data_IF_402856610831
#
_entry.id   IF_402856610831
#
_cell.length_a   1.000
_cell.length_b   1.000
_cell.length_c   1.000
_cell.angle_alpha   90.00
_cell.angle_beta   90.00
_cell.angle_gamma   90.00
#
_symmetry.space_group_name_H-M   'P 1'
#
loop_
_entity.id
_entity.type
_entity.pdbx_description
1 polymer ?
#
# COMPACT_ATOMS: atom_id res chain seq x y z
N UNK A 1 -13.32 -5.13 -13.54
CA UNK A 1 -11.92 -4.67 -12.43
C UNK A 1 -12.33 -3.84 -11.71
N UNK A 2 -12.23 -4.17 -10.39
CA UNK A 2 -12.85 -3.14 -9.48
C UNK A 2 -11.48 -2.03 -9.16
N UNK A 3 -10.77 -1.11 -9.97
CA UNK A 3 -10.27 -0.12 -10.09
C UNK A 3 -9.41 -0.22 -8.68
N UNK A 4 -8.06 -0.09 -7.96
CA UNK A 4 -7.55 -0.16 -6.77
C UNK A 4 -8.20 1.28 -6.06
N UNK A 5 -8.34 2.13 -7.08
CA UNK A 5 -8.62 3.63 -6.45
C UNK A 5 -10.68 3.58 -5.76
N UNK A 6 -10.85 2.99 -6.36
CA UNK A 6 -12.32 3.06 -5.79
C UNK A 6 -12.32 1.79 -4.64
N UNK A 7 -11.70 1.13 -5.00
CA UNK A 7 -12.05 -0.36 -3.35
C UNK A 7 -11.11 0.63 -2.09
N UNK A 8 -10.47 1.76 -2.24
CA UNK A 8 -9.52 2.16 -0.84
C UNK A 8 -10.87 3.19 -0.42
N UNK A 9 -11.83 3.94 -1.82
CA UNK A 9 -12.71 4.43 -1.29
C UNK A 9 -13.76 4.27 -0.61
N UNK A 10 -13.90 2.65 -0.72
CA UNK A 10 -15.06 2.15 -0.27
C UNK A 10 -14.20 1.53 1.06
N UNK A 11 -13.22 1.61 1.84
CA UNK A 11 -12.70 0.88 2.65
C UNK A 11 -12.92 1.44 4.09
N UNK A 12 -13.42 0.37 5.14
CA UNK A 12 -12.90 1.20 5.94
C UNK A 12 -11.67 1.68 6.72
N UNK A 13 -11.57 2.53 7.62
CA UNK A 13 -10.11 2.63 8.19
C UNK A 13 -9.41 1.81 8.34
N UNK A 14 -10.09 0.27 9.05
CA UNK A 14 -9.23 -0.61 9.73
C UNK A 14 -8.80 -1.58 8.24
N UNK A 15 -9.81 -1.77 7.34
CA UNK A 15 -9.49 -2.55 5.97
C UNK A 15 -8.19 -1.59 5.24
N UNK A 16 -8.53 -0.16 5.63
CA UNK A 16 -6.99 0.35 4.55
C UNK A 16 -5.96 0.10 5.45
N UNK A 17 -5.82 0.09 7.03
CA UNK A 17 -4.93 0.15 7.45
C UNK A 17 -3.97 -1.03 7.66
N UNK A 18 -4.75 -2.40 7.50
CA UNK A 18 -4.53 -3.21 7.26
C UNK A 18 -3.60 -3.78 5.43
N UNK A 19 -4.52 -3.31 4.40
CA UNK A 19 -4.09 -2.86 3.17
C UNK A 19 -2.57 -2.21 3.49
N UNK A 20 -2.48 -1.34 4.05
CA UNK A 20 -1.37 -0.52 4.15
C UNK A 20 0.02 -1.36 4.92
N UNK A 21 -0.32 -2.26 5.58
CA UNK A 21 0.48 -2.86 6.58
C UNK A 21 0.82 -3.97 5.25
N UNK A 22 0.05 -4.79 4.81
CA UNK A 22 0.33 -5.82 3.82
C UNK A 22 1.05 -5.23 2.67
N UNK A 23 1.06 -3.89 1.84
CA UNK A 23 1.77 -3.21 1.10
C UNK A 23 2.73 -2.91 1.77
N UNK A 24 3.18 -2.85 2.75
CA UNK A 24 4.51 -2.63 3.18
C UNK A 24 5.10 -3.63 3.38
N UNK A 25 4.55 -4.94 3.47
CA UNK A 25 5.29 -6.24 4.04
C UNK A 25 5.30 -6.66 2.44
N UNK A 26 4.73 -6.56 1.81
CA UNK A 26 5.00 -6.93 -0.13
C UNK A 26 6.43 -6.50 -0.45
N UNK A 27 6.44 -5.19 -0.20
CA UNK A 27 8.09 -4.19 -0.52
C UNK A 27 9.06 -5.27 0.10
N UNK A 28 8.94 -5.37 1.46
CA UNK A 28 10.21 -5.91 2.73
C UNK A 28 10.20 -7.32 1.44
N UNK A 29 9.31 -8.30 0.93
CA UNK A 29 9.61 -8.99 0.52
C UNK A 29 10.47 -9.12 -1.05
N UNK A 30 10.24 -8.01 -1.54
CA UNK A 30 10.54 -7.35 -2.80
C UNK A 30 11.85 -6.95 -2.40
N UNK A 31 12.24 -6.04 -1.79
CA UNK A 31 13.55 -5.42 -0.96
C UNK A 31 14.72 -6.35 -0.82
N UNK A 32 14.20 -7.63 -0.74
CA UNK A 32 14.90 -8.85 -0.04
C UNK A 32 15.71 -9.55 -1.50
N UNK A 33 14.70 -9.75 -2.48
CA UNK A 33 15.30 -10.42 -3.85
C UNK A 33 16.87 -10.10 -3.89
N UNK A 34 17.67 -11.11 -4.04
CA UNK A 34 19.12 -11.30 -4.25
C UNK A 34 19.32 -10.57 -5.96
N UNK A 35 18.40 -10.89 -6.92
CA UNK A 35 18.94 -10.24 -7.93
C UNK A 35 18.22 -8.62 -8.29
N UNK A 36 17.43 -8.37 -7.24
CA UNK A 36 17.62 -6.75 -7.50
C UNK A 36 18.77 -5.62 -7.16
N UNK A 37 18.91 -4.83 -8.21
CA UNK A 37 19.81 -3.62 -8.26
C UNK A 37 19.77 -2.66 -7.08
N UNK A 38 20.62 -2.17 -6.97
CA UNK A 38 20.71 -1.17 -5.42
C UNK A 38 19.67 -0.11 -5.72
N UNK A 39 19.55 0.67 -7.12
CA UNK A 39 18.56 1.50 -7.41
C UNK A 39 17.03 0.58 -6.90
N UNK A 40 16.64 -0.23 -7.95
CA UNK A 40 15.68 -0.87 -7.38
C UNK A 40 15.31 -0.71 -5.97
N UNK A 41 15.90 -1.65 -5.22
CA UNK A 41 16.23 -1.79 -3.52
C UNK A 41 15.80 -0.54 -3.09
N UNK A 42 16.75 0.99 -3.76
CA UNK A 42 16.14 2.79 -3.35
C UNK A 42 14.94 2.76 -3.23
N UNK A 43 14.28 2.74 -4.72
CA UNK A 43 12.90 2.83 -4.92
C UNK A 43 12.12 2.09 -4.24
N UNK A 44 12.03 0.85 -3.95
CA UNK A 44 11.33 -0.02 -3.09
C UNK A 44 11.52 1.17 -1.89
N UNK A 45 12.38 1.11 -0.89
CA UNK A 45 12.66 1.49 0.64
C UNK A 45 12.36 2.64 0.32
N UNK A 46 11.64 3.97 -0.33
CA UNK A 46 11.30 5.03 -0.32
C UNK A 46 9.67 4.51 -1.13
N UNK A 47 9.16 3.85 -1.52
CA UNK A 47 7.38 3.53 -1.66
C UNK A 47 7.31 2.23 -0.04
N UNK A 48 8.17 2.06 0.69
CA UNK A 48 8.03 1.53 1.87
C UNK A 48 7.92 3.01 3.11
N UNK A 49 8.86 3.94 2.90
CA UNK A 49 8.42 4.94 3.91
C UNK A 49 7.42 5.63 3.41
N UNK A 50 7.00 6.23 2.43
CA UNK A 50 5.57 6.67 1.82
C UNK A 50 4.17 5.96 2.70
N UNK A 51 4.32 4.38 2.13
CA UNK A 51 3.42 4.04 2.70
C UNK A 51 3.39 3.55 4.20
N UNK A 52 4.48 4.03 4.96
CA UNK A 52 4.51 4.00 6.57
C UNK A 52 4.27 5.40 6.53
N UNK A 53 4.70 6.29 5.90
CA UNK A 53 3.74 7.73 6.57
C UNK A 53 2.34 7.39 6.51
N UNK A 54 1.76 6.98 5.42
CA UNK A 54 0.80 7.26 5.16
C UNK A 54 -0.24 6.24 6.49
N UNK A 55 0.15 4.80 6.72
CA UNK A 55 0.09 3.96 7.83
C UNK A 55 -0.11 5.03 9.37
N UNK A 56 1.31 5.51 9.54
CA UNK A 56 1.11 6.58 10.82
C UNK A 56 0.26 7.73 11.10
N UNK A 57 -0.35 8.35 10.16
CA UNK A 57 -0.97 9.32 9.62
C UNK A 57 -2.81 8.89 10.04
N UNK A 58 -2.90 7.47 9.10
CA UNK A 58 -4.67 6.30 9.65
C UNK A 58 -4.54 5.67 10.24
N UNK A 59 -3.60 5.21 11.38
CA UNK A 59 -3.56 5.21 12.85
C UNK A 59 -4.52 6.40 13.38
N UNK A 60 -4.00 7.46 13.76
CA UNK A 60 -4.93 8.80 13.91
C UNK A 60 -6.00 8.21 13.84
N UNK A 61 -7.06 7.97 14.56
CA UNK A 61 -8.76 8.45 14.03
C UNK A 61 -9.06 9.58 13.59
N UNK A 62 -8.72 10.86 14.65
CA UNK A 62 -9.09 11.93 13.92
C UNK A 62 -7.83 12.77 12.67
N UNK A 63 -7.00 12.16 12.50
CA UNK A 63 -6.95 12.93 10.96
C UNK A 63 -7.32 11.95 9.84
N UNK A 64 -8.30 13.52 9.22
CA UNK A 64 -8.39 13.31 7.52
C UNK A 64 -8.19 12.10 6.96
N UNK A 65 -9.11 11.61 6.17
CA UNK A 65 -8.79 10.38 5.18
C UNK A 65 -9.49 11.34 3.91
N UNK A 66 -8.68 12.01 2.95
CA UNK A 66 -8.89 13.06 1.90
C UNK A 66 -8.41 12.28 0.46
N UNK A 67 -8.90 12.33 -0.67
CA UNK A 67 -8.17 12.36 -1.44
C UNK A 67 -7.20 11.73 -1.80
N UNK A 68 -6.02 13.25 -1.62
CA UNK A 68 -4.65 13.47 -1.64
C UNK A 68 -3.93 11.94 -1.06
N UNK A 69 -4.97 11.82 0.24
CA UNK A 69 -4.04 10.68 0.84
C UNK A 69 -4.27 9.36 0.10
N UNK A 70 -5.28 9.21 -0.44
CA UNK A 70 -6.12 7.77 -1.37
C UNK A 70 -5.43 7.64 -1.97
N UNK A 71 -4.58 8.78 -3.26
CA UNK A 71 -3.71 9.30 -4.30
C UNK A 71 -2.70 8.62 -4.28
N UNK A 72 -2.35 9.13 -3.26
CA UNK A 72 -0.88 8.52 -2.74
C UNK A 72 -0.33 7.45 -2.49
N UNK A 73 -1.32 6.67 -1.68
CA UNK A 73 -1.46 4.96 -1.34
C UNK A 73 -1.49 4.44 -3.16
N UNK A 74 -2.15 5.37 -3.91
CA UNK A 74 -2.33 4.11 -5.09
C UNK A 74 -1.24 4.14 -5.99
N UNK A 75 -0.61 5.22 -5.83
CA UNK A 75 0.83 5.68 -6.61
C UNK A 75 1.64 4.48 -6.46
N UNK A 76 2.29 4.14 -4.61
CA UNK A 76 2.80 3.72 -4.46
C UNK A 76 2.70 2.54 -4.13
N UNK A 77 1.29 2.00 -3.93
CA UNK A 77 1.16 0.16 -3.98
C UNK A 77 0.77 0.02 -4.67
N UNK A 78 0.53 0.77 -6.29
CA UNK A 78 0.27 -0.18 -7.52
C UNK A 78 1.73 -0.62 -7.95
N UNK A 79 2.63 -0.54 -7.31
CA UNK A 79 3.89 -1.20 -7.80
C UNK A 79 4.71 -1.92 -7.30
N UNK A 80 3.67 -2.85 -6.16
CA UNK A 80 4.02 -4.04 -5.74
C UNK A 80 3.89 -4.81 -7.09
N UNK A 81 4.60 -5.60 -6.96
CA UNK A 81 4.36 -7.16 -8.01
C UNK A 81 2.61 -7.85 -8.14
N UNK A 82 2.60 -8.28 -9.61
CA UNK A 82 1.25 -8.31 -9.73
C UNK A 82 0.44 -9.75 -8.63
N UNK A 83 1.30 -10.10 -8.31
CA UNK A 83 0.76 -11.35 -7.36
C UNK A 83 0.35 -11.07 -5.78
N UNK A 84 1.56 -9.85 -5.55
CA UNK A 84 1.25 -9.30 -4.25
C UNK A 84 0.10 -8.06 -3.73
N UNK A 85 -0.57 -7.77 -5.36
CA UNK A 85 -1.30 -6.60 -5.06
C UNK A 85 -2.09 -7.21 -5.32
N UNK A 86 -2.58 -8.56 -6.57
CA UNK A 86 -4.06 -9.05 -6.80
C UNK A 86 -4.54 -9.77 -4.83
N UNK A 87 -3.32 -10.46 -4.53
CA UNK A 87 -3.40 -11.07 -2.29
C UNK A 87 -3.89 -10.05 -1.85
N UNK A 88 -3.20 -8.58 -2.22
CA UNK A 88 -3.84 -7.34 -1.12
C UNK A 88 -5.40 -6.81 -1.49
N UNK A 89 -5.31 -6.59 -3.00
CA UNK A 89 -7.05 -6.25 -3.25
C UNK A 89 -7.99 -7.36 -2.47
N UNK A 90 -7.69 -8.49 -3.17
CA UNK A 90 -9.04 -9.82 -2.35
C UNK A 90 -8.93 -8.96 -0.93
N UNK A 91 -7.64 -9.34 -0.26
CA UNK A 91 -8.27 -9.12 1.13
C UNK A 91 -8.51 -7.33 1.43
N UNK A 92 -8.48 -6.60 0.95
CA UNK A 92 -9.00 -5.28 1.21
C UNK A 92 -10.80 -5.19 0.28
N UNK A 93 -11.01 -6.12 -0.43
CA UNK A 93 -12.14 -6.04 -0.70
C UNK A 93 -13.12 -7.07 -0.09
N UNK A 94 -12.55 -8.17 0.35
CA UNK A 94 -13.41 -9.30 1.87
C UNK A 94 -14.57 -8.30 2.87
N UNK A 95 -15.39 -8.98 2.79
CA UNK A 95 -16.70 -8.04 3.66
C UNK A 95 -16.30 -8.72 4.90
#
# INVERSE_FOLDING_TARGET
>A
MTDLRSALEKASRQRLLHYLARSIHGFTIMARDPDASDAARKDINNRIHYLAGHLMKLIDPESPLNEWNLDGIVEHASKLNARLAEDNLLALMAV
#
